data_IF_225596331363
#
_entry.id   IF_225596331363
#
_cell.length_a   1.000
_cell.length_b   1.000
_cell.length_c   1.000
_cell.angle_alpha   90.00
_cell.angle_beta   90.00
_cell.angle_gamma   90.00
#
_symmetry.space_group_name_H-M   'P 1'
#
loop_
_entity.id
_entity.type
_entity.pdbx_description
1 polymer ?
#
# COMPACT_ATOMS: atom_id res chain seq x y z
N UNK A 1 -53.71 -78.64 -6.77
CA UNK A 1 -53.23 -77.21 -7.17
C UNK A 1 -53.00 -76.49 -6.55
N UNK A 2 -51.77 -76.10 -5.99
CA UNK A 2 -51.28 -75.36 -4.70
C UNK A 2 -50.56 -74.28 -5.17
N UNK A 3 -50.13 -73.27 -5.23
CA UNK A 3 -49.75 -71.92 -5.67
C UNK A 3 -48.12 -71.44 -4.56
N UNK A 4 -47.37 -71.34 -5.12
CA UNK A 4 -46.17 -71.55 -3.79
C UNK A 4 -45.96 -69.83 -3.01
N UNK A 5 -46.09 -69.92 -2.22
CA UNK A 5 -45.96 -69.26 -1.28
C UNK A 5 -44.18 -68.09 -1.26
N UNK A 6 -44.37 -67.35 -1.85
CA UNK A 6 -43.03 -65.96 -2.16
C UNK A 6 -42.67 -65.77 -0.08
N UNK A 7 -41.60 -66.03 -0.08
CA UNK A 7 -40.67 -65.51 1.11
C UNK A 7 -39.80 -64.40 0.84
N UNK A 8 -40.30 -62.51 1.14
CA UNK A 8 -39.43 -62.09 1.08
C UNK A 8 -39.07 -61.67 2.62
N UNK A 9 -37.65 -62.59 1.98
CA UNK A 9 -36.26 -61.87 2.87
C UNK A 9 -36.45 -60.14 3.59
N UNK A 10 -36.31 -60.03 4.23
CA UNK A 10 -36.43 -58.44 4.72
C UNK A 10 -35.28 -58.28 5.30
N UNK A 11 -34.59 -57.25 4.23
CA UNK A 11 -33.14 -57.39 5.17
C UNK A 11 -33.34 -55.66 5.26
N UNK A 12 -32.66 -55.44 6.95
CA UNK A 12 -32.69 -55.15 8.00
C UNK A 12 -31.43 -54.09 7.57
N UNK A 13 -31.27 -52.82 7.07
CA UNK A 13 -30.24 -52.09 6.45
C UNK A 13 -30.27 -51.58 7.67
N UNK A 14 -28.93 -51.75 8.83
CA UNK A 14 -28.66 -50.87 10.17
C UNK A 14 -28.41 -49.50 9.55
N UNK A 15 -28.64 -48.44 9.31
CA UNK A 15 -28.29 -47.04 9.04
C UNK A 15 -27.29 -46.98 10.54
N UNK A 16 -26.22 -47.16 10.26
CA UNK A 16 -24.96 -47.00 11.33
C UNK A 16 -24.91 -45.18 11.50
N UNK A 17 -25.98 -44.27 11.70
CA UNK A 17 -25.67 -43.23 12.30
C UNK A 17 -23.96 -42.70 12.43
N UNK A 18 -23.50 -42.19 11.72
CA UNK A 18 -22.62 -41.49 11.17
C UNK A 18 -22.97 -40.36 12.10
N UNK A 19 -22.47 -39.81 13.63
CA UNK A 19 -22.45 -38.70 14.57
C UNK A 19 -21.70 -38.07 13.29
N UNK A 20 -21.47 -36.98 12.73
CA UNK A 20 -21.20 -35.86 12.44
C UNK A 20 -20.77 -35.52 13.76
N UNK A 21 -19.79 -35.31 14.18
CA UNK A 21 -19.35 -34.22 15.26
C UNK A 21 -19.69 -32.93 14.92
N UNK A 22 -20.35 -32.25 14.72
CA UNK A 22 -20.37 -30.79 14.44
C UNK A 22 -19.10 -29.96 15.01
N UNK A 23 -17.99 -30.21 14.18
CA UNK A 23 -17.15 -29.33 14.46
C UNK A 23 -17.42 -27.84 14.45
N UNK A 24 -17.57 -27.45 15.91
CA UNK A 24 -18.15 -25.90 16.43
C UNK A 24 -17.04 -24.98 15.42
N UNK A 25 -16.73 -24.78 14.42
CA UNK A 25 -16.02 -23.86 13.88
C UNK A 25 -16.40 -22.83 14.73
N UNK A 26 -15.44 -22.04 14.97
CA UNK A 26 -15.49 -20.59 16.23
C UNK A 26 -15.57 -19.83 15.36
N UNK A 27 -16.58 -19.44 14.15
CA UNK A 27 -16.45 -18.53 13.08
C UNK A 27 -16.61 -17.43 13.95
N UNK A 28 -15.75 -16.06 13.57
CA UNK A 28 -15.50 -14.68 14.38
C UNK A 28 -15.74 -14.01 13.23
N UNK A 29 -15.90 -12.83 13.38
CA UNK A 29 -16.57 -11.72 12.60
C UNK A 29 -15.95 -10.19 12.99
N UNK A 30 -15.35 -10.04 13.31
CA UNK A 30 -14.31 -8.83 14.21
C UNK A 30 -14.50 -7.06 13.04
N UNK A 31 -15.19 -6.19 13.81
CA UNK A 31 -14.90 -5.03 13.41
C UNK A 31 -13.90 -4.37 14.08
N UNK A 32 -13.44 -3.59 12.99
CA UNK A 32 -12.24 -2.85 13.56
C UNK A 32 -12.20 -1.82 12.82
N UNK A 33 -11.25 -0.57 13.45
CA UNK A 33 -10.66 0.45 12.48
C UNK A 33 -9.83 1.74 12.86
N UNK A 34 -9.33 2.78 12.66
CA UNK A 34 -9.09 4.01 13.07
C UNK A 34 -10.09 5.32 12.72
N UNK A 35 -10.08 6.09 13.64
CA UNK A 35 -10.56 7.36 13.39
C UNK A 35 -9.56 8.28 13.40
N UNK A 36 -8.32 9.22 12.75
CA UNK A 36 -7.48 10.29 12.92
C UNK A 36 -7.62 11.33 12.07
N UNK A 37 -7.57 12.44 12.83
CA UNK A 37 -8.01 13.90 12.12
C UNK A 37 -6.85 14.70 13.01
N UNK A 38 -6.28 15.91 12.60
CA UNK A 38 -5.44 16.83 12.96
C UNK A 38 -5.83 18.39 12.47
N UNK A 39 -5.10 19.31 12.34
CA UNK A 39 -5.22 20.72 12.30
C UNK A 39 -3.65 20.79 11.76
N UNK A 40 -3.34 20.78 10.00
CA UNK A 40 -2.76 21.24 9.49
C UNK A 40 -2.09 22.39 8.86
N UNK A 41 -0.88 22.88 9.24
CA UNK A 41 -0.02 24.19 8.22
C UNK A 41 0.31 23.51 7.19
N UNK A 42 0.49 24.32 6.22
CA UNK A 42 1.66 24.00 4.77
C UNK A 42 1.89 25.75 4.53
N UNK A 43 3.21 25.60 4.38
CA UNK A 43 3.57 27.24 4.12
C UNK A 43 3.54 27.73 2.33
N UNK A 44 3.09 26.43 1.80
CA UNK A 44 3.18 27.12 0.31
C UNK A 44 2.03 25.96 -0.60
N UNK A 45 0.93 25.81 -0.67
CA UNK A 45 -0.21 25.21 -1.52
C UNK A 45 -0.78 26.23 -2.91
N UNK A 46 -0.01 26.16 -3.82
CA UNK A 46 0.15 26.91 -5.38
C UNK A 46 0.37 28.51 -4.81
N UNK A 47 1.50 28.95 -4.09
CA UNK A 47 1.90 30.09 -3.59
C UNK A 47 1.03 30.98 -2.81
N UNK A 48 0.41 30.09 -1.56
CA UNK A 48 -0.43 30.74 -0.55
C UNK A 48 -0.14 29.18 0.85
N UNK A 49 -0.09 30.25 2.08
CA UNK A 49 0.03 29.32 3.04
C UNK A 49 -1.49 28.52 3.34
N UNK A 50 -1.60 27.96 4.06
CA UNK A 50 -3.36 27.16 4.41
C UNK A 50 -2.87 26.69 5.85
N UNK A 51 -4.06 26.54 6.51
CA UNK A 51 -4.48 26.20 8.11
C UNK A 51 -5.68 25.08 7.65
N UNK A 52 -5.37 23.94 7.96
CA UNK A 52 -7.33 23.21 7.52
C UNK A 52 -6.98 22.09 8.15
N UNK A 53 -8.28 21.28 8.53
CA UNK A 53 -8.68 19.99 9.08
C UNK A 53 -8.04 19.31 8.17
N UNK A 54 -7.09 18.13 8.35
CA UNK A 54 -6.42 16.56 7.86
C UNK A 54 -7.02 15.45 8.44
N UNK A 55 -7.79 14.88 7.86
CA UNK A 55 -8.29 13.16 8.09
C UNK A 55 -6.91 12.47 7.47
N UNK A 56 -6.96 11.70 8.32
CA UNK A 56 -5.79 10.22 8.06
C UNK A 56 -4.66 10.54 8.27
N UNK A 57 -3.76 11.16 8.67
CA UNK A 57 -2.14 11.58 9.18
C UNK A 57 -1.18 10.28 9.49
N UNK A 58 -1.41 9.86 10.37
CA UNK A 58 -0.92 9.29 11.38
C UNK A 58 -1.39 7.80 10.61
N UNK A 59 -2.90 7.34 10.24
CA UNK A 59 -3.37 6.13 10.23
C UNK A 59 -4.05 7.02 9.24
N UNK A 60 -4.35 6.52 7.58
CA UNK A 60 -5.59 6.59 6.97
C UNK A 60 -7.32 6.01 7.33
N UNK A 61 -7.66 7.43 8.34
CA UNK A 61 -9.48 6.76 8.48
C UNK A 61 -9.93 5.49 7.67
N UNK A 62 -10.46 4.59 8.57
CA UNK A 62 -10.83 3.31 7.63
C UNK A 62 -11.76 2.56 8.63
N UNK A 63 -12.36 1.96 8.21
CA UNK A 63 -12.95 0.40 8.97
C UNK A 63 -13.01 -0.59 8.35
N UNK A 64 -13.16 -1.67 8.88
CA UNK A 64 -13.17 -3.28 8.24
C UNK A 64 -13.78 -4.59 8.91
N UNK A 65 -14.29 -5.20 8.03
CA UNK A 65 -14.89 -6.64 8.77
C UNK A 65 -13.96 -7.56 8.87
N UNK A 66 -13.43 -8.05 9.50
CA UNK A 66 -12.14 -9.56 9.49
C UNK A 66 -12.98 -10.60 9.64
N UNK A 67 -12.83 -11.80 8.67
CA UNK A 67 -13.59 -12.88 9.00
C UNK A 67 -12.57 -14.35 9.35
N UNK A 68 -12.83 -14.92 9.91
CA UNK A 68 -11.60 -16.17 10.38
C UNK A 68 -12.84 -17.47 10.51
N UNK A 69 -13.28 -18.23 9.95
CA UNK A 69 -13.87 -20.09 10.05
C UNK A 69 -13.01 -20.12 10.35
N UNK A 70 -12.43 -21.27 11.15
CA UNK A 70 -11.46 -22.84 11.57
C UNK A 70 -12.21 -23.97 10.75
N UNK A 71 -11.58 -24.12 9.51
CA UNK A 71 -12.11 -25.18 8.78
C UNK A 71 -11.74 -27.01 9.19
N UNK A 72 -11.04 -27.23 10.23
CA UNK A 72 -10.38 -28.12 10.56
C UNK A 72 -9.31 -28.33 10.34
N UNK A 73 -8.15 -29.56 11.02
CA UNK A 73 -6.72 -29.58 9.79
C UNK A 73 -5.68 -28.19 10.07
N UNK A 74 -6.22 -27.39 10.84
CA UNK A 74 -5.17 -26.02 10.47
C UNK A 74 -5.71 -25.14 9.48
N UNK A 75 -6.61 -25.51 8.58
CA UNK A 75 -7.34 -24.53 7.58
C UNK A 75 -8.67 -23.80 8.07
N UNK A 76 -8.34 -22.32 7.36
CA UNK A 76 -8.54 -21.44 7.44
C UNK A 76 -9.95 -20.74 6.32
N UNK A 77 -10.99 -20.32 6.47
CA UNK A 77 -11.58 -19.82 5.49
C UNK A 77 -11.77 -18.39 6.10
N UNK A 78 -10.96 -17.55 5.20
CA UNK A 78 -10.74 -15.99 6.15
C UNK A 78 -11.28 -15.09 5.04
N UNK A 79 -11.43 -13.70 5.09
CA UNK A 79 -11.80 -12.37 4.31
C UNK A 79 -11.72 -11.26 5.33
N UNK A 80 -11.01 -9.71 4.40
CA UNK A 80 -11.01 -9.07 4.85
C UNK A 80 -11.89 -7.71 3.80
N UNK A 81 -13.22 -7.17 4.73
CA UNK A 81 -13.42 -6.21 3.69
C UNK A 81 -13.23 -4.45 4.67
N UNK A 82 -12.47 -3.76 4.13
CA UNK A 82 -11.98 -2.96 4.49
C UNK A 82 -12.31 -1.10 3.45
N UNK A 83 -13.18 -0.68 4.22
CA UNK A 83 -13.56 0.85 3.77
C UNK A 83 -12.48 1.81 4.28
N UNK A 84 -12.12 2.61 3.49
CA UNK A 84 -11.85 4.26 3.99
C UNK A 84 -12.46 5.23 3.68
N UNK A 85 -12.96 6.18 4.86
CA UNK A 85 -13.64 7.63 4.11
C UNK A 85 -12.64 8.81 4.69
N UNK A 86 -13.39 9.90 4.63
CA UNK A 86 -12.62 11.09 5.22
C UNK A 86 -13.69 11.48 6.19
N UNK A 87 -13.22 11.65 7.61
CA UNK A 87 -13.51 11.84 8.78
C UNK A 87 -14.33 13.33 9.08
N UNK A 88 -13.37 14.38 8.30
CA UNK A 88 -14.38 15.70 7.80
C UNK A 88 -15.58 16.00 7.24
N UNK A 89 -15.71 14.52 6.21
CA UNK A 89 -16.74 15.45 5.18
C UNK A 89 -17.87 14.36 5.50
N UNK A 90 -17.51 13.14 6.24
CA UNK A 90 -18.07 11.69 5.85
C UNK A 90 -18.24 10.55 4.46
N UNK A 91 -17.62 11.29 3.88
CA UNK A 91 -17.22 10.55 2.40
C UNK A 91 -16.55 9.49 2.36
N UNK A 92 -17.20 8.69 1.56
CA UNK A 92 -15.97 7.50 1.10
C UNK A 92 -14.77 8.18 0.63
N UNK A 93 -13.77 7.54 0.89
CA UNK A 93 -12.57 8.12 0.36
C UNK A 93 -12.07 7.93 -0.94
N UNK A 94 -12.81 6.82 -2.06
CA UNK A 94 -12.64 6.64 -3.10
C UNK A 94 -14.08 6.84 -3.91
N UNK A 95 -14.32 7.63 -4.61
CA UNK A 95 -16.55 7.65 -5.28
C UNK A 95 -16.25 6.35 -5.66
N UNK A 96 -17.92 6.16 -5.43
CA UNK A 96 -18.41 4.99 -5.75
C UNK A 96 -17.67 3.20 -5.58
N UNK A 97 -16.64 3.47 -4.87
CA UNK A 97 -15.88 2.16 -4.18
C UNK A 97 -16.39 1.96 -2.92
N UNK A 98 -16.95 0.91 -2.45
CA UNK A 98 -17.08 1.13 -0.43
C UNK A 98 -15.98 0.29 -0.12
N UNK A 99 -15.61 -0.53 -0.49
CA UNK A 99 -14.46 -1.26 0.18
C UNK A 99 -12.66 -0.98 -1.03
N UNK A 100 -12.54 0.21 -0.58
CA UNK A 100 -11.58 1.22 -1.73
C UNK A 100 -10.27 0.22 -1.39
N UNK A 101 -10.11 0.10 0.43
CA UNK A 101 -8.86 -0.73 0.55
C UNK A 101 -8.74 -1.83 0.33
N UNK A 102 -9.33 -2.96 0.99
CA UNK A 102 -9.12 -4.20 0.73
C UNK A 102 -10.53 -4.98 0.55
N UNK A 103 -10.79 -6.13 -0.34
CA UNK A 103 -12.05 -6.77 -0.40
C UNK A 103 -11.81 -8.18 -1.19
N UNK A 104 -11.31 -9.25 -0.08
CA UNK A 104 -10.61 -10.04 -0.40
C UNK A 104 -11.47 -11.58 0.35
N UNK A 105 -11.39 -12.51 -0.45
CA UNK A 105 -11.50 -14.09 0.45
C UNK A 105 -10.42 -14.70 0.27
N UNK A 106 -9.86 -15.71 1.27
CA UNK A 106 -8.67 -16.63 0.93
C UNK A 106 -9.15 -17.83 1.74
N UNK A 107 -7.98 -18.87 1.97
CA UNK A 107 -7.94 -20.00 2.41
C UNK A 107 -6.22 -19.69 3.09
N UNK A 108 -6.46 -19.78 4.75
CA UNK A 108 -4.91 -20.11 5.20
C UNK A 108 -4.90 -21.33 5.63
N UNK A 109 -3.13 -21.57 5.92
CA UNK A 109 -3.02 -22.99 6.24
C UNK A 109 -1.85 -22.76 7.07
N UNK A 110 -1.50 -23.05 8.35
CA UNK A 110 -0.32 -23.12 9.25
C UNK A 110 1.06 -23.96 8.41
N UNK A 111 0.84 -24.96 7.33
CA UNK A 111 1.86 -25.75 7.27
C UNK A 111 1.99 -25.39 5.45
N UNK A 112 1.36 -24.84 4.89
CA UNK A 112 1.34 -24.61 3.24
C UNK A 112 0.70 -23.39 2.70
N UNK A 113 0.58 -21.94 3.71
CA UNK A 113 0.28 -20.76 3.49
C UNK A 113 -0.84 -20.08 3.60
N UNK A 114 -0.88 -19.15 2.47
CA UNK A 114 -2.23 -18.57 2.42
C UNK A 114 -2.06 -17.76 0.95
N UNK A 115 -3.68 -18.14 0.59
CA UNK A 115 -3.86 -18.08 -0.77
C UNK A 115 -5.15 -17.30 -0.25
N UNK A 116 -5.12 -15.73 -1.38
CA UNK A 116 -6.59 -14.72 -0.94
C UNK A 116 -6.86 -14.26 -2.57
N UNK A 117 -7.94 -13.92 -2.81
CA UNK A 117 -8.35 -13.47 -4.16
C UNK A 117 -9.04 -12.51 -3.85
N UNK A 118 -9.31 -11.38 -4.48
CA UNK A 118 -9.95 -10.11 -4.72
C UNK A 118 -9.34 -9.18 -4.56
N UNK A 119 -9.62 -7.79 -4.30
CA UNK A 119 -8.71 -6.44 -3.78
C UNK A 119 -7.93 -6.19 -2.96
N UNK A 120 -6.83 -5.98 -3.15
CA UNK A 120 -5.57 -6.17 -1.88
C UNK A 120 -4.54 -5.23 -2.37
N UNK A 121 -3.46 -5.05 -1.12
CA UNK A 121 -2.07 -3.94 -1.34
C UNK A 121 -1.34 -5.78 -2.23
N UNK A 122 -0.74 -5.46 -2.37
CA UNK A 122 0.19 -5.83 -3.39
C UNK A 122 2.18 -6.72 -2.14
N UNK A 123 1.88 -7.59 -1.88
CA UNK A 123 3.48 -7.86 -2.11
C UNK A 123 4.73 -7.66 -1.36
N UNK A 124 4.65 -6.35 -2.53
CA UNK A 124 5.88 -5.57 -2.94
C UNK A 124 5.59 -4.40 -1.27
N UNK A 125 4.55 -4.21 -1.17
CA UNK A 125 4.52 -3.05 -0.32
C UNK A 125 4.41 -3.58 0.94
N UNK A 126 3.48 -4.78 0.85
CA UNK A 126 3.42 -5.44 2.37
C UNK A 126 4.47 -6.25 3.09
N UNK A 127 5.58 -6.02 2.62
CA UNK A 127 7.04 -7.01 2.80
C UNK A 127 7.96 -5.54 2.91
N UNK A 128 8.14 -4.88 1.90
CA UNK A 128 9.12 -3.54 2.40
C UNK A 128 8.75 -3.00 2.78
N UNK A 129 7.70 -1.62 2.21
CA UNK A 129 6.98 -0.71 3.27
C UNK A 129 6.78 -1.10 4.67
N UNK A 130 6.50 -1.73 5.60
CA UNK A 130 7.07 -1.63 6.76
C UNK A 130 8.71 -1.59 7.28
N UNK A 131 9.49 -1.38 6.32
CA UNK A 131 10.62 -1.03 6.68
C UNK A 131 11.46 0.28 6.05
N UNK A 132 10.07 0.89 5.50
CA UNK A 132 10.24 2.32 4.54
C UNK A 132 10.01 3.59 5.83
N UNK A 133 10.16 4.15 5.53
CA UNK A 133 9.78 5.74 6.36
C UNK A 133 8.67 5.80 6.40
N UNK A 134 7.88 5.76 6.20
CA UNK A 134 6.21 5.56 5.87
C UNK A 134 5.55 5.00 6.78
N UNK A 135 5.84 3.70 7.20
CA UNK A 135 5.85 3.39 8.34
C UNK A 135 5.82 3.53 9.39
N UNK A 136 7.32 4.36 9.58
CA UNK A 136 8.00 4.45 11.06
C UNK A 136 7.20 5.74 11.38
N UNK A 137 7.03 7.10 10.68
CA UNK A 137 6.87 8.44 10.54
C UNK A 137 5.32 8.31 9.83
N UNK A 138 4.76 8.33 8.30
CA UNK A 138 3.31 8.54 8.42
C UNK A 138 3.59 8.64 6.79
N UNK A 139 1.97 8.12 6.13
CA UNK A 139 2.22 8.41 4.64
C UNK A 139 2.13 10.02 4.13
N UNK A 140 1.79 10.43 5.33
CA UNK A 140 1.35 12.08 5.14
C UNK A 140 2.90 12.68 5.05
N UNK A 141 3.54 12.34 5.70
CA UNK A 141 4.89 13.40 5.72
C UNK A 141 6.07 12.31 5.44
N UNK A 142 6.00 10.85 5.66
CA UNK A 142 7.05 10.07 5.60
C UNK A 142 7.27 9.18 4.64
N UNK A 143 6.32 9.18 3.78
CA UNK A 143 5.92 8.68 2.39
C UNK A 143 7.42 9.14 1.66
N UNK A 144 8.06 8.73 0.56
CA UNK A 144 9.18 9.33 -0.58
C UNK A 144 8.00 9.99 -1.10
N UNK A 145 9.00 11.16 -1.83
CA UNK A 145 8.31 12.25 -2.27
C UNK A 145 7.62 12.22 -3.47
N UNK A 146 5.95 12.51 -2.81
CA UNK A 146 4.22 12.03 -4.26
C UNK A 146 4.03 9.98 -4.38
N UNK A 147 4.79 9.64 -3.13
CA UNK A 147 4.84 7.59 -3.00
C UNK A 147 5.46 7.52 -4.53
N UNK A 148 6.37 7.98 -5.12
CA UNK A 148 6.42 7.71 -5.96
C UNK A 148 6.92 6.16 -6.43
N UNK A 149 7.27 5.60 -5.76
CA UNK A 149 7.79 4.19 -5.45
C UNK A 149 6.36 3.10 -4.45
N UNK A 150 5.59 3.96 -4.26
CA UNK A 150 4.72 3.21 -3.65
C UNK A 150 4.79 2.41 -2.78
N UNK A 151 5.81 2.50 -1.94
CA UNK A 151 5.87 1.97 -0.38
C UNK A 151 5.22 2.54 0.86
N UNK A 152 4.03 3.06 0.35
CA UNK A 152 2.92 3.86 1.51
C UNK A 152 1.62 2.76 0.75
N UNK A 153 0.54 3.25 1.29
CA UNK A 153 -0.81 2.48 1.36
C UNK A 153 -1.34 2.89 -0.10
N UNK A 154 -0.87 3.49 -1.42
CA UNK A 154 -1.30 4.46 -2.36
C UNK A 154 -1.49 3.41 -3.37
N UNK A 155 -1.28 2.07 -3.68
CA UNK A 155 -1.32 0.75 -4.82
C UNK A 155 -2.17 -0.06 -4.17
N UNK A 156 -3.44 -0.08 -4.46
CA UNK A 156 -4.56 -1.43 -4.19
C UNK A 156 -4.56 -1.66 -5.50
N UNK A 157 -4.51 -3.30 -5.47
CA UNK A 157 -4.68 -3.94 -7.32
C UNK A 157 -6.26 -4.88 -7.13
N UNK A 158 -6.77 -4.75 -8.35
CA UNK A 158 -8.14 -5.38 -8.15
C UNK A 158 -7.62 -7.18 -8.81
N UNK A 159 -8.92 -7.38 -9.00
CA UNK A 159 -8.65 -8.93 -9.89
C UNK A 159 -7.39 -9.68 -9.34
N UNK A 160 -6.70 -9.67 -8.38
CA UNK A 160 -5.38 -10.23 -8.23
C UNK A 160 -5.80 -11.52 -7.37
N UNK A 161 -4.93 -12.63 -7.52
CA UNK A 161 -4.58 -13.89 -6.78
C UNK A 161 -3.03 -13.44 -6.01
N UNK A 162 -3.33 -14.01 -4.31
CA UNK A 162 -2.23 -13.88 -3.67
C UNK A 162 -1.75 -14.91 -2.99
N UNK A 163 -0.61 -15.57 -3.11
CA UNK A 163 0.31 -16.73 -2.36
C UNK A 163 0.67 -15.64 -1.31
N UNK A 164 0.79 -16.48 -0.18
CA UNK A 164 1.81 -16.07 0.56
C UNK A 164 2.20 -17.49 1.43
N UNK A 165 3.74 -17.42 1.75
CA UNK A 165 4.56 -18.86 2.37
C UNK A 165 4.06 -18.86 3.60
N UNK A 166 4.32 -19.96 4.05
CA UNK A 166 4.50 -19.79 5.99
C UNK A 166 5.69 -19.16 6.02
N UNK A 167 6.02 -19.29 7.16
CA UNK A 167 7.45 -18.47 7.60
C UNK A 167 8.82 -19.39 7.98
N UNK A 168 9.66 -19.56 7.57
CA UNK A 168 10.46 -20.51 7.31
C UNK A 168 11.80 -20.22 7.60
N UNK A 169 12.71 -20.38 9.21
CA UNK A 169 13.74 -19.52 9.97
C UNK A 169 13.65 -17.92 9.17
N UNK A 170 12.48 -17.29 9.95
CA UNK A 170 12.29 -16.21 9.49
C UNK A 170 11.98 -15.48 8.65
N UNK A 171 12.52 -16.51 6.79
CA UNK A 171 12.11 -15.82 5.94
C UNK A 171 10.39 -16.50 5.28
N UNK A 172 9.86 -15.10 4.57
CA UNK A 172 8.78 -15.50 4.08
C UNK A 172 8.97 -15.20 2.92
N UNK A 173 8.02 -15.39 1.64
CA UNK A 173 7.75 -14.72 0.37
C UNK A 173 6.46 -14.95 -0.21
N UNK A 174 5.83 -13.93 -0.88
CA UNK A 174 4.59 -13.69 -1.29
C UNK A 174 4.44 -13.22 -2.96
N UNK A 175 3.76 -13.73 -3.27
CA UNK A 175 3.68 -13.10 -5.05
C UNK A 175 2.17 -13.47 -5.33
N UNK A 176 1.91 -12.26 -6.11
CA UNK A 176 0.54 -11.84 -6.49
C UNK A 176 0.78 -12.08 -8.31
N UNK A 177 -0.83 -12.19 -8.59
CA UNK A 177 -0.71 -11.88 -10.21
C UNK A 177 -2.40 -11.49 -10.28
N UNK A 178 -2.06 -10.33 -10.98
CA UNK A 178 -3.81 -9.37 -10.98
C UNK A 178 -3.96 -9.34 -12.71
N UNK A 179 -5.68 -9.67 -13.12
CA UNK A 179 -6.16 -10.09 -14.24
C UNK A 179 -6.52 -9.01 -14.52
N UNK A 180 -6.00 -8.34 -16.03
CA UNK A 180 -6.32 -6.72 -16.22
C UNK A 180 -8.16 -7.40 -16.88
N UNK A 181 -8.47 -8.43 -16.94
CA UNK A 181 -9.92 -8.83 -17.21
C UNK A 181 -10.64 -7.51 -18.52
N UNK A 182 -9.53 -7.62 -19.66
CA UNK A 182 -9.80 -7.36 -21.13
C UNK A 182 -10.24 -8.90 -22.14
N UNK A 183 -11.63 -8.65 -22.43
CA UNK A 183 -11.68 -9.49 -23.57
C UNK A 183 -10.75 -9.68 -24.65
N UNK A 184 -10.16 -10.56 -25.07
CA UNK A 184 -9.79 -10.80 -26.39
C UNK A 184 -8.07 -10.56 -26.25
N UNK A 185 -7.37 -9.95 -24.78
CA UNK A 185 -6.48 -9.59 -24.46
C UNK A 185 -5.93 -9.93 -22.87
N UNK A 186 -5.70 -11.41 -22.94
CA UNK A 186 -5.56 -11.71 -21.42
C UNK A 186 -4.07 -10.69 -20.80
N UNK A 187 -3.47 -10.96 -22.02
CA UNK A 187 -1.82 -10.28 -21.52
C UNK A 187 -1.74 -8.57 -20.83
N UNK A 188 -2.78 -7.99 -21.11
CA UNK A 188 -3.18 -6.25 -20.89
C UNK A 188 -3.73 -6.12 -19.45
N UNK A 189 -3.30 -5.12 -19.16
CA UNK A 189 -3.83 -4.48 -18.39
C UNK A 189 -3.50 -5.71 -16.59
N UNK A 190 -2.80 -6.35 -16.77
CA UNK A 190 -2.31 -7.25 -15.78
C UNK A 190 -1.13 -7.01 -14.79
N UNK A 191 -1.03 -7.00 -13.49
CA UNK A 191 -0.21 -6.59 -12.45
C UNK A 191 0.39 -7.91 -11.46
N UNK A 192 1.85 -7.88 -11.81
CA UNK A 192 2.89 -8.78 -10.96
C UNK A 192 3.36 -8.28 -9.62
N UNK A 193 3.24 -8.78 -8.96
CA UNK A 193 4.20 -8.39 -7.70
C UNK A 193 4.44 -9.53 -6.65
N UNK A 194 6.20 -9.18 -6.40
CA UNK A 194 6.55 -10.88 -5.67
C UNK A 194 7.02 -9.95 -4.83
N UNK A 195 7.45 -10.24 -3.31
CA UNK A 195 8.46 -10.03 -2.76
C UNK A 195 9.08 -11.05 -1.42
N UNK A 196 10.05 -10.97 -1.14
CA UNK A 196 10.82 -11.68 0.13
C UNK A 196 10.71 -10.89 1.43
N UNK A 197 10.84 -11.76 2.59
CA UNK A 197 11.22 -10.89 3.87
C UNK A 197 11.83 -12.13 4.83
N UNK A 198 12.34 -11.42 5.29
CA UNK A 198 13.78 -11.94 6.47
C UNK A 198 13.13 -11.03 7.65
N UNK A 199 12.93 -11.90 8.85
CA UNK A 199 12.70 -10.94 10.18
C UNK A 199 12.63 -12.24 11.37
N UNK A 200 14.21 -11.55 12.11
CA UNK A 200 14.67 -12.79 12.96
C UNK A 200 15.34 -11.55 14.16
N UNK A 201 14.98 -11.85 15.64
CA UNK A 201 15.26 -11.44 16.47
C UNK A 201 15.50 -9.81 15.81
N UNK A 202 16.66 -8.31 16.32
CA UNK A 202 16.58 -7.45 15.79
C UNK A 202 16.61 -6.99 14.42
N UNK A 203 16.59 -7.93 13.45
CA UNK A 203 16.82 -7.61 11.80
C UNK A 203 15.78 -7.99 11.34
N UNK A 204 15.40 -7.04 10.40
CA UNK A 204 14.21 -7.22 9.33
C UNK A 204 15.17 -6.57 8.25
N UNK A 205 14.23 -7.35 7.23
CA UNK A 205 15.23 -7.20 5.84
C UNK A 205 13.96 -7.42 4.35
N UNK A 206 13.89 -6.84 3.55
CA UNK A 206 13.10 -7.25 2.45
C UNK A 206 13.46 -6.20 1.29
N UNK A 207 13.05 -7.44 0.54
CA UNK A 207 13.02 -6.74 -1.20
C UNK A 207 12.04 -7.61 -2.27
N UNK A 208 11.46 -6.52 -2.55
CA UNK A 208 10.38 -6.23 -3.97
C UNK A 208 10.22 -6.20 -4.87
N UNK A 209 9.13 -6.53 -5.76
CA UNK A 209 9.03 -6.51 -7.33
C UNK A 209 7.59 -6.19 -7.42
N UNK A 210 7.58 -4.78 -8.43
CA UNK A 210 5.85 -4.56 -8.56
C UNK A 210 6.00 -4.51 -9.95
N UNK A 211 5.29 -4.59 -11.03
CA UNK A 211 4.85 -4.20 -12.21
C UNK A 211 3.34 -4.05 -12.62
N UNK A 212 3.25 -2.88 -12.76
CA UNK A 212 1.74 -2.28 -13.23
C UNK A 212 1.70 -2.46 -14.87
N UNK A 213 0.85 -3.05 -15.93
CA UNK A 213 1.18 -3.11 -17.16
C UNK A 213 -0.40 -2.24 -17.73
N UNK A 214 -0.24 -1.60 -18.32
CA UNK A 214 -1.20 -0.71 -18.91
C UNK A 214 -2.03 -1.45 -19.76
N UNK A 215 -3.31 -1.16 -19.70
CA UNK A 215 -4.40 -1.54 -20.98
C UNK A 215 -4.42 -1.44 -22.22
N UNK A 216 -2.90 -0.51 -22.69
CA UNK A 216 -3.01 -0.47 -24.18
C UNK A 216 -3.61 0.43 -24.94
N UNK A 217 -4.81 1.30 -24.15
CA UNK A 217 -5.34 2.97 -24.47
C UNK A 217 -4.04 3.98 -24.09
N UNK A 218 -4.14 5.43 -24.27
CA UNK A 218 -3.88 6.35 -23.46
C UNK A 218 -4.06 6.60 -22.15
N UNK A 219 -4.74 6.07 -21.77
CA UNK A 219 -4.95 5.77 -19.95
C UNK A 219 -4.10 5.70 -19.24
N UNK A 220 -2.62 5.02 -19.92
CA UNK A 220 -1.67 4.44 -19.31
C UNK A 220 -2.26 3.53 -18.21
N UNK A 221 -1.08 3.17 -16.96
CA UNK A 221 -1.50 2.12 -16.14
C UNK A 221 -1.93 2.87 -15.13
N UNK A 222 -3.40 3.47 -15.16
CA UNK A 222 -4.59 3.73 -14.84
C UNK A 222 -5.62 3.15 -15.16
N UNK A 223 -5.53 2.12 -15.07
CA UNK A 223 -6.53 1.09 -15.82
C UNK A 223 -7.10 0.82 -14.55
N UNK A 224 -8.71 0.98 -14.34
CA UNK A 224 -9.48 0.75 -13.07
C UNK A 224 -9.62 -0.50 -13.07
N UNK A 225 -9.64 -1.67 -13.84
CA UNK A 225 -9.17 -3.06 -13.26
C UNK A 225 -7.78 -3.35 -12.32
N UNK A 226 -7.20 -2.03 -12.59
CA UNK A 226 -5.89 -2.74 -11.77
C UNK A 226 -5.29 -1.71 -10.80
N UNK A 227 -6.37 -0.70 -10.77
CA UNK A 227 -5.87 0.73 -10.42
C UNK A 227 -5.15 1.36 -9.46
N UNK A 228 -3.92 1.89 -9.25
CA UNK A 228 -3.73 2.54 -8.21
C UNK A 228 -4.68 3.47 -7.77
N UNK A 229 -4.36 3.98 -6.60
CA UNK A 229 -5.52 5.16 -6.06
C UNK A 229 -4.56 6.13 -4.85
N UNK A 230 -4.48 7.26 -5.39
CA UNK A 230 -4.07 8.41 -4.73
C UNK A 230 -3.24 9.14 -5.54
N UNK A 231 -2.11 9.70 -4.60
CA UNK A 231 -1.18 10.56 -5.28
C UNK A 231 0.01 9.75 -6.34
N UNK A 232 -0.07 8.29 -5.96
CA UNK A 232 0.57 7.80 -7.12
C UNK A 232 0.41 7.58 -8.43
N UNK A 233 -1.01 7.68 -8.96
CA UNK A 233 -1.46 8.16 -10.10
C UNK A 233 -1.47 10.08 -10.43
N UNK A 234 -1.39 10.64 -9.68
CA UNK A 234 -1.47 12.06 -9.92
C UNK A 234 -0.38 12.85 -9.69
N UNK A 235 0.03 12.40 -9.23
CA UNK A 235 1.65 13.36 -8.26
C UNK A 235 2.56 14.15 -9.93
N UNK A 236 2.87 15.31 -8.40
CA UNK A 236 3.50 16.26 -9.45
C UNK A 236 4.73 15.62 -10.15
N UNK A 237 5.27 14.67 -9.37
CA UNK A 237 6.48 13.97 -9.99
C UNK A 237 6.38 12.93 -11.41
N UNK A 238 5.53 12.73 -10.91
CA UNK A 238 4.90 11.49 -12.55
C UNK A 238 3.98 11.99 -13.87
N UNK A 239 3.38 13.38 -13.56
CA UNK A 239 2.32 13.84 -14.55
C UNK A 239 2.54 13.55 -15.84
N UNK A 240 4.38 13.56 -16.50
CA UNK A 240 4.16 13.38 -17.34
C UNK A 240 4.37 11.87 -17.94
N UNK A 241 4.43 11.39 -17.58
CA UNK A 241 5.09 9.67 -17.22
C UNK A 241 3.17 9.08 -17.12
N UNK A 242 2.06 9.57 -16.95
CA UNK A 242 1.31 8.68 -16.48
C UNK A 242 0.21 7.97 -18.27
N UNK A 243 0.99 8.29 -19.21
CA UNK A 243 0.65 7.35 -20.16
C UNK A 243 1.67 6.13 -20.84
N UNK A 244 2.54 5.97 -19.46
CA UNK A 244 3.36 4.91 -19.73
C UNK A 244 2.74 3.39 -19.65
N UNK A 245 3.12 2.80 -20.42
CA UNK A 245 2.83 1.34 -20.87
C UNK A 245 3.16 0.58 -19.87
N UNK A 246 4.33 0.54 -19.35
CA UNK A 246 4.31 -0.13 -17.70
C UNK A 246 4.83 0.42 -16.65
N UNK A 247 4.92 0.45 -15.44
CA UNK A 247 5.64 1.08 -14.55
C UNK A 247 6.20 -0.12 -13.83
N UNK A 248 7.84 -0.20 -13.37
CA UNK A 248 8.19 -1.08 -12.99
C UNK A 248 9.04 -0.42 -11.39
N UNK A 249 8.45 -1.12 -10.44
CA UNK A 249 9.30 -0.73 -9.01
C UNK A 249 9.75 -1.92 -8.66
N UNK A 250 11.24 -1.83 -7.74
CA UNK A 250 11.98 -2.39 -7.37
C UNK A 250 12.41 -1.89 -5.95
N UNK A 251 12.48 -2.48 -4.91
CA UNK A 251 12.90 -1.75 -3.57
C UNK A 251 13.60 -2.97 -2.41
N UNK A 252 14.58 -2.37 -1.97
CA UNK A 252 14.76 -3.02 -1.14
C UNK A 252 14.75 -2.45 0.43
N UNK A 253 14.50 -2.48 1.86
CA UNK A 253 14.56 -1.64 2.42
C UNK A 253 14.78 -2.93 4.10
N UNK A 254 15.92 -2.45 5.05
CA UNK A 254 15.78 -2.99 6.23
C UNK A 254 15.90 -2.24 7.32
N UNK A 255 15.66 -2.69 8.39
CA UNK A 255 15.96 -1.94 9.91
C UNK A 255 16.57 -2.92 10.66
N UNK A 256 17.40 -2.37 12.10
CA UNK A 256 18.00 -2.90 12.80
C UNK A 256 17.41 -2.18 14.14
N UNK A 257 16.99 -3.07 15.13
CA UNK A 257 16.28 -2.17 16.50
C UNK A 257 17.43 -2.92 17.97
N UNK A 258 17.80 -1.66 17.93
CA UNK A 258 18.68 -2.15 19.49
C UNK A 258 18.22 -1.08 20.70
N UNK A 259 17.65 -2.10 21.51
CA UNK A 259 17.10 -1.33 22.66
C UNK A 259 15.95 -0.86 22.05
N UNK A 260 15.90 0.11 22.78
CA UNK A 260 14.61 1.48 22.16
C UNK A 260 15.06 1.93 20.97
N UNK A 261 16.28 1.95 20.49
CA UNK A 261 16.39 2.75 19.27
C UNK A 261 16.00 1.81 18.06
N UNK A 262 15.51 2.20 16.81
CA UNK A 262 15.55 1.45 15.33
C UNK A 262 16.10 2.28 14.09
N UNK A 263 16.60 1.84 13.61
CA UNK A 263 17.96 2.70 12.52
C UNK A 263 17.15 1.86 11.33
N UNK A 264 16.96 2.41 9.74
CA UNK A 264 16.78 1.64 9.15
C UNK A 264 17.20 2.39 7.92
N UNK A 265 17.45 1.89 6.37
CA UNK A 265 17.69 2.28 5.27
C UNK A 265 16.91 1.44 3.87
N UNK A 266 16.69 2.02 3.12
CA UNK A 266 15.85 1.55 1.86
C UNK A 266 16.13 2.27 0.64
N UNK A 267 15.89 1.75 -0.36
CA UNK A 267 16.24 2.21 -1.64
C UNK A 267 15.18 1.47 -2.47
N UNK A 268 14.73 2.64 -3.66
CA UNK A 268 13.97 2.24 -4.88
C UNK A 268 14.22 2.31 -6.31
N UNK A 269 13.83 1.55 -7.02
CA UNK A 269 14.38 2.48 -8.61
C UNK A 269 12.64 2.33 -8.80
N UNK A 270 12.02 3.20 -9.59
CA UNK A 270 10.94 3.06 -10.53
C UNK A 270 11.12 3.78 -11.69
N UNK A 271 10.68 3.31 -12.55
CA UNK A 271 11.04 2.58 -14.09
C UNK A 271 9.01 2.82 -14.73
N UNK A 272 9.44 3.97 -15.44
CA UNK A 272 8.02 4.73 -16.12
C UNK A 272 8.60 4.19 -17.92
N UNK A 273 8.22 3.10 -18.29
CA UNK A 273 8.14 2.21 -19.41
C UNK A 273 7.17 3.06 -20.82
N UNK A 274 8.26 3.88 -21.90
CA UNK A 274 6.99 4.12 -23.13
C UNK A 274 6.37 3.18 -23.51
N UNK A 275 5.74 2.96 -24.56
CA UNK A 275 4.44 2.52 -25.55
C UNK A 275 4.68 3.19 -26.79
N UNK A 276 3.79 2.58 -27.60
CA UNK A 276 2.83 3.33 -28.60
C UNK A 276 1.66 3.92 -27.92
N UNK A 277 1.74 5.29 -28.23
CA UNK A 277 0.57 6.20 -27.89
C UNK A 277 1.20 6.83 -26.71
N UNK A 278 2.36 6.58 -25.85
CA UNK A 278 2.52 6.87 -24.44
C UNK A 278 2.96 8.79 -25.13
N UNK A 279 3.09 9.66 -24.53
CA UNK A 279 3.40 11.32 -24.44
C UNK A 279 5.07 11.33 -24.37
N UNK A 280 5.63 10.14 -23.94
CA UNK A 280 7.13 10.12 -24.03
C UNK A 280 7.79 9.27 -24.78
N UNK A 281 8.84 9.22 -24.82
CA UNK A 281 9.63 8.01 -25.64
C UNK A 281 10.96 7.65 -25.17
N UNK A 282 11.61 8.17 -23.83
CA UNK A 282 12.56 7.26 -23.31
C UNK A 282 12.11 7.13 -21.88
N UNK A 283 12.61 5.88 -21.35
CA UNK A 283 12.23 5.38 -19.92
C UNK A 283 13.12 6.02 -19.11
N UNK A 284 11.84 6.76 -17.89
CA UNK A 284 12.07 7.85 -16.89
C UNK A 284 11.91 6.89 -16.19
N UNK A 285 13.45 7.12 -15.10
CA UNK A 285 13.84 6.27 -13.95
C UNK A 285 14.19 7.70 -12.61
N UNK A 286 12.76 6.61 -11.64
CA UNK A 286 13.55 7.90 -10.19
C UNK A 286 14.08 6.69 -9.35
N UNK A 287 15.15 6.79 -8.51
CA UNK A 287 15.79 6.21 -7.88
C UNK A 287 15.57 7.63 -6.50
N UNK A 288 15.03 6.50 -5.14
CA UNK A 288 14.68 6.94 -4.08
C UNK A 288 15.82 6.32 -3.29
N UNK A 289 16.61 6.99 -2.34
CA UNK A 289 17.41 6.31 -1.02
C UNK A 289 17.18 6.97 0.10
N UNK A 290 16.37 6.44 0.87
CA UNK A 290 16.08 6.70 2.55
C UNK A 290 16.65 6.07 3.73
N UNK A 291 16.91 7.02 4.78
CA UNK A 291 17.05 6.86 6.25
C UNK A 291 16.35 7.10 6.86
N UNK A 292 16.21 6.20 8.32
CA UNK A 292 15.12 6.46 9.35
C UNK A 292 16.17 6.17 10.84
N UNK A 293 15.26 6.75 11.85
CA UNK A 293 15.51 6.58 13.28
C UNK A 293 14.43 6.93 13.73
N UNK A 294 13.97 6.00 14.84
CA UNK A 294 12.86 6.31 15.57
C UNK A 294 13.68 5.77 17.12
N UNK A 295 13.15 6.24 18.09
CA UNK A 295 13.39 6.39 19.73
C UNK A 295 12.19 6.68 20.51
N UNK A 296 12.15 4.79 21.20
CA UNK A 296 11.06 5.42 22.52
C UNK A 296 11.81 5.82 23.49
N UNK A 297 11.76 6.93 23.94
CA UNK A 297 11.68 7.58 25.51
C UNK A 297 11.07 6.98 26.42
N UNK A 298 10.15 6.77 26.48
CA UNK A 298 9.04 6.25 27.74
C UNK A 298 7.89 5.08 26.54
N UNK A 299 7.49 3.99 27.21
CA UNK A 299 6.39 3.03 27.18
C UNK A 299 5.52 4.17 26.01
N UNK A 300 5.20 5.45 26.48
CA UNK A 300 3.80 6.19 26.16
C UNK A 300 4.85 6.95 24.80
N UNK A 301 6.15 7.71 25.07
CA UNK A 301 6.28 8.76 24.27
C UNK A 301 7.41 8.17 23.24
N UNK A 302 7.27 8.45 21.75
CA UNK A 302 8.44 8.24 21.06
C UNK A 302 8.31 9.08 20.33
N UNK A 303 9.49 9.26 19.31
CA UNK A 303 9.88 10.09 18.37
C UNK A 303 10.60 9.00 17.14
N UNK A 304 10.48 9.80 15.93
CA UNK A 304 11.08 9.20 14.86
C UNK A 304 10.91 10.33 13.79
N UNK A 305 12.36 10.28 13.05
CA UNK A 305 12.98 10.86 11.64
C UNK A 305 13.62 10.44 10.58
N UNK A 306 13.24 10.81 9.09
CA UNK A 306 13.60 10.02 8.16
C UNK A 306 14.36 10.80 7.40
N UNK A 307 14.80 11.11 6.63
CA UNK A 307 15.52 11.80 5.36
C UNK A 307 15.33 10.78 4.02
N UNK A 308 15.21 11.48 3.21
CA UNK A 308 14.71 10.80 1.28
C UNK A 308 15.51 12.00 0.30
N UNK A 309 16.36 10.86 -0.28
CA UNK A 309 16.65 12.23 -1.39
C UNK A 309 16.02 11.07 -2.74
N UNK A 310 15.24 11.65 -3.89
CA UNK A 310 15.23 10.70 -5.04
C UNK A 310 15.48 11.69 -6.13
N UNK A 311 15.98 11.31 -6.94
CA UNK A 311 16.71 11.21 -8.34
C UNK A 311 16.12 11.26 -9.57
N UNK A 312 15.88 11.92 -10.54
CA UNK A 312 15.09 11.35 -11.55
C UNK A 312 15.66 11.15 -12.76
N UNK A 313 16.19 10.29 -13.80
CA UNK A 313 17.00 10.08 -14.82
C UNK A 313 17.03 11.80 -15.83
N UNK A 314 17.73 11.71 -16.37
CA UNK A 314 17.88 12.60 -17.50
C UNK A 314 17.49 12.09 -18.73
N UNK A 315 15.92 12.27 -19.55
CA UNK A 315 15.45 11.36 -19.98
C UNK A 315 14.34 12.06 -21.02
N UNK A 316 13.91 12.46 -21.74
CA UNK A 316 12.65 12.82 -22.63
C UNK A 316 12.96 14.81 -22.76
N UNK A 317 14.40 14.83 -23.27
CA UNK A 317 14.55 15.91 -23.32
C UNK A 317 14.86 16.49 -22.02
N UNK A 318 14.66 16.29 -20.68
CA UNK A 318 14.86 16.82 -19.45
C UNK A 318 16.62 17.03 -19.21
N UNK A 319 17.16 18.39 -19.57
CA UNK A 319 18.46 18.60 -19.34
C UNK A 319 19.29 18.39 -18.05
N UNK A 320 18.70 18.98 -16.79
CA UNK A 320 18.74 19.18 -15.51
C UNK A 320 17.62 18.26 -14.72
N UNK A 321 18.13 17.34 -14.39
CA UNK A 321 17.09 15.90 -13.51
C UNK A 321 16.99 16.56 -12.72
N UNK A 322 15.47 16.17 -12.44
CA UNK A 322 14.80 16.66 -11.14
C UNK A 322 15.16 15.92 -9.85
N UNK A 323 15.71 16.41 -8.36
CA UNK A 323 15.74 15.83 -7.56
C UNK A 323 14.86 16.81 -6.07
N UNK A 324 14.67 15.45 -5.42
CA UNK A 324 13.66 16.17 -4.17
C UNK A 324 14.37 15.53 -3.02
N UNK A 325 14.92 16.51 -2.06
CA UNK A 325 15.24 16.17 -0.41
C UNK A 325 13.87 16.41 0.79
N UNK A 326 13.51 14.98 1.31
CA UNK A 326 12.40 15.26 1.80
C UNK A 326 13.44 15.13 3.57
N UNK A 327 12.67 15.51 4.45
CA UNK A 327 12.95 15.80 5.56
C UNK A 327 11.98 15.28 6.72
N UNK A 328 11.64 14.71 7.40
CA UNK A 328 10.18 14.67 8.48
C UNK A 328 10.60 14.21 9.74
N UNK A 329 10.00 14.32 10.70
CA UNK A 329 10.18 14.17 11.88
C UNK A 329 8.35 13.46 12.20
N UNK A 330 8.57 13.11 13.45
CA UNK A 330 7.11 12.46 14.34
C UNK A 330 7.38 13.02 15.81
N UNK A 331 6.68 13.05 16.37
CA UNK A 331 6.21 13.03 17.78
C UNK A 331 5.08 12.12 17.98
N UNK A 332 5.18 11.19 19.05
CA UNK A 332 4.08 10.26 19.46
C UNK A 332 3.90 10.15 20.90
N UNK A 333 2.27 10.21 21.53
CA UNK A 333 2.49 10.35 22.85
C UNK A 333 0.81 9.54 22.91
N UNK A 334 1.22 8.13 23.43
CA UNK A 334 -0.16 6.85 23.78
C UNK A 334 -0.40 7.57 25.04
N UNK A 335 -2.04 7.92 24.58
CA UNK A 335 -2.67 8.11 25.91
C UNK A 335 -3.15 7.27 26.71
N UNK A 336 -3.25 5.90 25.92
CA UNK A 336 -3.66 4.40 25.92
C UNK A 336 -3.26 3.60 24.67
N UNK A 337 -4.03 1.98 25.01
CA UNK A 337 -3.33 1.44 23.71
C UNK A 337 -4.17 1.29 22.72
N UNK A 338 -5.12 2.25 22.51
CA UNK A 338 -5.72 2.80 21.37
C UNK A 338 -6.11 4.28 20.99
N UNK A 339 -5.45 5.15 21.74
CA UNK A 339 -5.41 6.68 21.40
C UNK A 339 -4.22 7.17 21.47
N UNK A 340 -3.74 8.08 20.67
CA UNK A 340 -2.65 8.42 20.55
C UNK A 340 -2.56 9.83 19.96
N UNK A 341 -1.94 11.26 20.40
CA UNK A 341 -1.37 12.08 20.32
C UNK A 341 -0.16 12.26 19.06
N UNK A 342 -0.54 12.69 18.24
CA UNK A 342 0.59 12.78 17.28
C UNK A 342 0.70 14.35 17.12
N UNK A 343 2.59 14.66 16.63
CA UNK A 343 2.71 15.76 15.66
C UNK A 343 3.84 15.68 14.71
N UNK A 344 3.54 15.86 13.63
CA UNK A 344 4.20 15.65 11.82
C UNK A 344 4.92 16.77 11.95
N UNK A 345 6.22 16.92 11.40
CA UNK A 345 6.85 18.28 10.33
C UNK A 345 7.61 17.28 9.43
N UNK A 346 7.26 18.07 7.96
CA UNK A 346 7.97 17.61 7.04
C UNK A 346 8.42 18.48 5.80
N UNK A 347 10.14 18.98 5.79
CA UNK A 347 10.00 19.59 4.53
C UNK A 347 10.96 19.21 3.25
N UNK A 348 10.10 19.68 2.12
CA UNK A 348 10.52 18.85 0.68
C UNK A 348 11.00 20.37 0.00
N UNK A 349 12.29 19.80 -0.22
CA UNK A 349 13.18 20.94 -1.54
C UNK A 349 13.40 20.12 -2.67
N UNK A 350 13.05 20.50 -3.51
CA UNK A 350 13.19 20.47 -4.86
C UNK A 350 14.19 21.29 -5.88
N UNK A 351 14.88 20.81 -6.90
CA UNK A 351 15.11 21.27 -7.97
C UNK A 351 15.69 20.52 -9.14
N UNK A 352 15.99 20.97 -10.71
CA UNK A 352 15.77 20.83 -11.78
C UNK A 352 14.56 20.30 -12.10
N UNK A 353 14.73 19.62 -13.14
CA UNK A 353 13.37 19.57 -14.11
C UNK A 353 12.92 18.72 -14.12
N UNK A 354 11.67 18.42 -14.72
CA UNK A 354 10.69 17.08 -15.06
C UNK A 354 9.84 16.70 -15.94
N UNK A 355 9.13 16.06 -16.80
CA UNK A 355 8.36 16.11 -17.69
C UNK A 355 6.92 16.32 -17.13
N UNK A 356 6.71 17.38 -17.78
CA UNK A 356 5.26 18.25 -17.10
C UNK A 356 3.84 16.97 -18.18
N UNK A 357 2.19 17.47 -17.75
CA UNK A 357 1.43 16.84 -17.75
C UNK A 357 1.41 16.55 -19.41
N UNK A 358 1.77 17.41 -20.54
CA UNK A 358 1.80 17.08 -21.60
C UNK A 358 2.72 16.82 -22.62
N UNK A 359 3.89 15.67 -21.57
CA UNK A 359 4.18 14.77 -22.29
C UNK A 359 5.61 15.44 -22.84
N UNK A 360 5.82 14.91 -24.09
CA UNK A 360 7.03 15.33 -24.44
C UNK A 360 7.08 17.11 -24.77
N UNK A 361 8.79 17.50 -25.05
CA UNK A 361 8.43 18.67 -24.92
C UNK A 361 8.36 19.51 -24.41
N UNK A 362 7.36 19.17 -23.02
CA UNK A 362 6.56 20.18 -22.16
C UNK A 362 7.70 20.33 -20.79
N UNK A 363 8.82 20.68 -20.83
CA UNK A 363 9.47 20.61 -19.43
C UNK A 363 8.80 21.73 -18.60
N UNK A 364 9.24 21.54 -17.36
CA UNK A 364 8.64 22.00 -16.04
C UNK A 364 9.98 21.66 -15.05
N UNK A 365 9.79 22.89 -14.29
CA UNK A 365 10.86 23.04 -13.05
C UNK A 365 9.69 21.82 -12.37
N UNK A 366 10.64 21.33 -11.53
CA UNK A 366 10.69 20.40 -10.75
C UNK A 366 10.19 20.60 -8.79
N UNK A 367 8.43 20.37 -8.80
CA UNK A 367 8.22 21.45 -7.66
C UNK A 367 7.92 20.10 -6.80
N UNK A 368 8.00 20.85 -5.45
CA UNK A 368 8.22 19.72 -3.84
C UNK A 368 6.79 19.21 -3.66
N UNK A 369 6.52 18.56 -3.05
CA UNK A 369 5.16 18.11 -2.45
C UNK A 369 5.66 16.75 -1.53
N UNK A 370 4.85 17.34 0.09
CA UNK A 370 5.42 16.95 0.97
C UNK A 370 4.75 15.09 0.93
N UNK A 371 5.31 14.29 1.32
CA UNK A 371 4.98 12.57 1.75
C UNK A 371 4.29 12.37 0.30
N UNK A 372 2.89 11.53 0.43
CA UNK A 372 2.10 10.76 -0.30
C UNK A 372 1.51 12.36 -1.30
N UNK A 373 1.64 13.19 -0.83
CA UNK A 373 0.85 13.77 -1.61
C UNK A 373 -0.43 13.77 -1.61
N UNK A 374 -1.22 13.72 -0.75
CA UNK A 374 -2.34 13.32 -0.68
C UNK A 374 -3.30 14.38 -0.09
N UNK A 375 -4.10 15.69 -0.18
CA UNK A 375 -4.54 16.77 0.34
C UNK A 375 -3.81 17.75 0.24
N UNK A 376 -2.60 17.48 -0.57
CA UNK A 376 -1.73 18.94 -0.27
C UNK A 376 -1.47 19.11 -1.91
N UNK A 377 -1.89 20.43 -2.51
CA UNK A 377 -0.93 21.09 -3.42
C UNK A 377 0.32 21.43 -3.42
N UNK A 378 0.69 20.75 -4.75
CA UNK A 378 2.76 21.10 -5.22
C UNK A 378 2.97 22.90 -4.29
N UNK A 379 4.00 23.06 -4.40
CA UNK A 379 4.50 24.60 -3.90
C UNK A 379 4.86 24.82 -5.34
N UNK A 380 4.52 26.23 -5.29
CA UNK A 380 4.82 27.40 -6.69
C UNK A 380 6.23 27.72 -6.57
N UNK A 381 7.10 27.47 -5.18
CA UNK A 381 8.25 27.73 -4.53
C UNK A 381 9.08 26.20 -5.11
N UNK A 382 10.62 26.29 -4.54
CA UNK A 382 11.50 25.17 -4.57
C UNK A 382 11.14 24.48 -2.81
N UNK A 383 10.37 24.64 -2.41
CA UNK A 383 10.28 24.36 -0.92
C UNK A 383 9.14 24.11 -0.87
N UNK A 384 8.60 23.19 0.33
CA UNK A 384 7.07 23.21 1.18
C UNK A 384 7.29 22.49 2.16
N UNK A 385 6.98 23.06 3.67
CA UNK A 385 6.78 22.91 4.85
C UNK A 385 5.34 22.41 5.29
N UNK A 386 5.29 21.35 5.86
CA UNK A 386 3.95 21.18 6.21
C UNK A 386 4.47 20.52 7.94
N UNK A 387 3.23 21.08 8.89
CA UNK A 387 3.48 20.61 10.27
C UNK A 387 1.63 20.52 10.54
N UNK A 388 1.61 19.30 11.48
CA UNK A 388 0.68 18.63 11.74
C UNK A 388 0.11 18.57 13.57
N UNK A 389 -0.75 18.87 13.96
CA UNK A 389 -1.15 17.95 15.29
C UNK A 389 -2.52 17.50 15.26
N UNK A 390 -2.48 16.06 15.93
CA UNK A 390 -3.79 15.21 15.69
C UNK A 390 -3.64 14.34 16.63
N UNK A 391 -5.05 13.38 16.70
CA UNK A 391 -5.63 12.66 17.46
C UNK A 391 -5.68 11.30 16.72
N UNK A 392 -5.21 10.33 16.94
CA UNK A 392 -5.79 8.49 16.18
C UNK A 392 -6.07 7.64 17.68
N UNK A 393 -7.55 7.51 17.01
CA UNK A 393 -8.24 6.09 18.15
C UNK A 393 -8.38 5.15 17.26
N UNK A 394 -8.07 4.02 18.10
CA UNK A 394 -8.21 2.90 16.74
C UNK A 394 -9.16 1.89 17.74
N UNK A 395 -10.25 1.43 16.91
CA UNK A 395 -11.38 -0.14 17.89
C UNK A 395 -11.37 -1.37 17.24
#
# INVERSE_FOLDING_TARGET
>A
MTAPVNRYAILILSAASLGTTAAHAQSSVTLYGVVDDSIAYVNNQQGHSNVYMRDGNLYASKFGLRGDEDLGGGTHAIFDLQAGFNLNTGAQAAAGTIFNRQAFVGLRNVRYGTVTAGRQYTPYFLFVGPYASSSWLTGATGAHPGDIDGLDTTIRVNNSVTYTSPTFAGLTASAMYAFGGIAGATGKGNTFSAALRYANGPIGIAAGYLRINSSGSSAGFQNPATAASGSFAVSVLNQGYLTAKAVEQVAAAGNYTLGDLTMGLNYSNVKYLPGNGSAFTDTAVFNTYGALAAYRFTPTFSVAGAFAYTLASKANGVASAARYQQYSLKESYSLSKRTTLYALQAYTHSSGQTLGAQGAGHIVDAAPIVGDSQQLTPSTTRGQFVGMAGIAVTF
#
